data_IF_875654815588
#
_entry.id   IF_875654815588
#
_cell.length_a   1.000
_cell.length_b   1.000
_cell.length_c   1.000
_cell.angle_alpha   90.00
_cell.angle_beta   90.00
_cell.angle_gamma   90.00
#
_symmetry.space_group_name_H-M   'P 1'
#
loop_
_entity.id
_entity.type
_entity.pdbx_description
1 polymer ?
#
# COMPACT_ATOMS: atom_id res chain seq x y z
N UNK A 1 -13.88 20.16 25.31
CA UNK A 1 -14.81 19.95 24.18
C UNK A 1 -15.99 20.33 24.32
N UNK A 2 -16.13 22.13 23.67
CA UNK A 2 -17.09 22.85 23.67
C UNK A 2 -18.55 21.93 23.30
N UNK A 3 -19.33 22.40 24.50
CA UNK A 3 -21.02 21.75 24.66
C UNK A 3 -21.94 22.90 24.58
N UNK A 4 -23.04 22.14 23.58
CA UNK A 4 -24.09 22.72 23.65
C UNK A 4 -24.76 23.28 24.86
N UNK A 5 -26.01 24.37 24.78
CA UNK A 5 -26.61 24.08 26.49
C UNK A 5 -27.12 22.94 26.57
N UNK A 6 -27.62 21.97 25.69
CA UNK A 6 -28.03 20.62 25.79
C UNK A 6 -27.16 19.67 26.06
N UNK A 7 -26.33 20.11 26.35
CA UNK A 7 -24.88 18.91 26.48
C UNK A 7 -24.19 18.10 25.53
N UNK A 8 -24.91 18.38 24.54
CA UNK A 8 -24.37 17.74 22.77
C UNK A 8 -23.16 18.62 22.56
N UNK A 9 -22.37 17.83 21.74
CA UNK A 9 -21.01 18.49 21.32
C UNK A 9 -21.06 19.22 20.47
N UNK A 10 -21.07 20.42 20.69
CA UNK A 10 -20.75 21.76 19.67
C UNK A 10 -20.18 21.85 18.43
N UNK A 11 -20.13 21.23 17.50
CA UNK A 11 -19.25 20.96 16.26
C UNK A 11 -19.02 22.11 15.75
N UNK A 12 -20.01 23.07 15.63
CA UNK A 12 -19.86 24.33 14.94
C UNK A 12 -18.89 25.29 15.89
N UNK A 13 -18.87 24.93 17.53
CA UNK A 13 -17.63 25.95 18.29
C UNK A 13 -16.53 25.41 17.75
N UNK A 14 -16.26 24.17 17.69
CA UNK A 14 -15.25 23.48 17.63
C UNK A 14 -15.08 23.59 16.10
N UNK A 15 -15.21 23.41 15.45
CA UNK A 15 -14.63 23.96 14.12
C UNK A 15 -14.62 24.86 13.85
N UNK A 16 -14.66 26.13 14.57
CA UNK A 16 -14.54 27.34 14.38
C UNK A 16 -13.29 27.40 15.25
N UNK A 17 -12.70 26.88 16.07
CA UNK A 17 -11.75 26.92 17.16
C UNK A 17 -10.71 26.09 16.75
N UNK A 18 -10.93 25.23 15.48
CA UNK A 18 -10.13 24.67 14.84
C UNK A 18 -9.48 25.42 13.64
N UNK A 19 -10.41 26.06 12.96
CA UNK A 19 -10.34 27.01 11.99
C UNK A 19 -9.36 28.22 12.27
N UNK A 20 -9.32 29.29 13.42
CA UNK A 20 -9.21 29.86 14.09
C UNK A 20 -7.44 29.02 14.35
N UNK A 21 -7.24 27.88 15.16
CA UNK A 21 -5.98 27.47 15.41
C UNK A 21 -5.18 27.07 14.22
N UNK A 22 -5.72 26.65 12.56
CA UNK A 22 -5.26 26.38 11.78
C UNK A 22 -4.79 27.86 10.96
N UNK A 23 -5.67 28.78 11.22
CA UNK A 23 -5.10 30.33 11.10
C UNK A 23 -4.18 31.03 11.76
N UNK A 24 -4.49 30.33 13.04
CA UNK A 24 -2.87 30.88 13.92
C UNK A 24 -1.39 30.30 13.66
N UNK A 25 -1.58 29.20 13.12
CA UNK A 25 -0.88 27.95 12.97
C UNK A 25 -0.11 28.33 11.42
N UNK A 26 -1.24 28.77 10.16
CA UNK A 26 -0.36 29.23 8.71
C UNK A 26 0.02 30.88 9.20
N UNK A 27 -0.51 31.31 10.46
CA UNK A 27 -0.19 32.91 10.72
C UNK A 27 1.35 32.98 11.27
N UNK A 28 1.95 32.08 12.06
CA UNK A 28 2.71 31.43 12.60
C UNK A 28 3.77 30.56 11.25
N UNK A 29 3.43 30.29 10.68
CA UNK A 29 3.92 29.59 9.05
C UNK A 29 3.78 30.41 7.48
N UNK A 30 3.62 32.06 8.19
CA UNK A 30 3.46 32.89 6.65
C UNK A 30 4.92 33.19 6.21
N UNK A 31 6.11 32.51 6.97
CA UNK A 31 7.23 32.85 6.20
C UNK A 31 7.61 32.37 4.90
N UNK A 32 6.96 31.04 4.49
CA UNK A 32 6.89 30.40 3.30
C UNK A 32 6.30 30.14 2.36
N UNK A 33 7.17 31.38 1.87
CA UNK A 33 7.08 31.44 0.01
C UNK A 33 8.54 31.59 -0.21
N UNK A 34 9.57 30.41 0.08
CA UNK A 34 10.50 30.51 -0.38
C UNK A 34 10.89 29.68 -1.87
N UNK A 35 11.20 30.57 -2.42
CA UNK A 35 11.57 30.04 -3.99
C UNK A 35 13.00 29.04 -3.97
N UNK A 36 13.84 28.89 -4.98
CA UNK A 36 14.58 27.89 -4.46
C UNK A 36 16.03 28.54 -4.10
N UNK A 37 16.28 29.73 -4.77
CA UNK A 37 17.40 30.27 -4.09
C UNK A 37 17.38 31.09 -2.45
N UNK A 38 15.94 30.91 -2.14
CA UNK A 38 15.92 31.16 -0.49
C UNK A 38 16.04 29.57 0.55
N UNK A 39 16.00 29.12 -0.15
CA UNK A 39 16.21 27.21 0.60
C UNK A 39 18.00 27.67 0.56
N UNK A 40 18.77 27.94 -0.09
CA UNK A 40 20.59 27.79 -0.89
C UNK A 40 20.68 29.00 0.83
N UNK A 41 19.89 29.81 0.81
CA UNK A 41 20.08 31.12 1.69
C UNK A 41 20.30 31.14 2.85
N UNK A 42 19.13 30.19 3.47
CA UNK A 42 18.39 30.07 4.70
C UNK A 42 19.70 29.21 5.56
N UNK A 43 20.95 29.42 6.21
CA UNK A 43 21.98 28.40 6.66
C UNK A 43 21.21 27.48 7.42
N UNK A 44 21.19 26.06 6.56
CA UNK A 44 20.52 24.88 7.06
C UNK A 44 21.69 24.47 7.39
N UNK A 45 22.02 23.29 8.27
CA UNK A 45 23.63 22.72 8.80
C UNK A 45 23.52 21.66 8.03
N UNK A 46 23.84 21.52 6.53
CA UNK A 46 24.40 21.14 5.75
C UNK A 46 25.88 20.28 6.09
N UNK A 47 25.90 19.38 6.27
CA UNK A 47 27.37 18.76 6.04
C UNK A 47 27.96 18.00 5.31
N UNK A 48 27.17 17.74 3.87
CA UNK A 48 27.87 17.58 2.77
C UNK A 48 26.80 18.03 1.34
N UNK A 49 27.32 17.91 0.33
CA UNK A 49 26.33 17.91 -1.00
C UNK A 49 25.48 16.67 -1.22
N UNK A 50 26.23 15.84 -0.74
CA UNK A 50 25.42 14.35 -0.15
C UNK A 50 24.35 14.44 0.72
N UNK A 51 24.37 15.71 1.83
CA UNK A 51 23.05 15.35 2.23
C UNK A 51 21.77 16.54 1.41
N UNK A 52 22.37 17.48 0.56
CA UNK A 52 21.30 17.92 -0.40
C UNK A 52 21.02 17.44 -1.13
N UNK A 53 21.45 16.47 -1.74
CA UNK A 53 21.17 16.01 -2.97
C UNK A 53 19.93 14.50 -2.47
N UNK A 54 20.42 13.80 -1.17
CA UNK A 54 19.68 13.14 -0.50
C UNK A 54 18.45 13.81 0.23
N UNK A 55 18.19 15.32 0.01
CA UNK A 55 17.36 16.22 1.16
C UNK A 55 16.14 15.86 -0.54
N UNK A 56 17.06 16.55 -1.37
CA UNK A 56 16.23 17.05 -3.37
C UNK A 56 15.60 15.34 -3.30
N UNK A 57 16.17 14.59 -3.28
CA UNK A 57 15.44 13.42 -3.22
C UNK A 57 14.52 12.83 -2.67
N UNK A 58 14.78 12.86 -1.11
CA UNK A 58 13.46 12.87 -0.15
C UNK A 58 11.90 14.06 0.15
N UNK A 59 12.42 15.17 -0.97
CA UNK A 59 11.45 16.49 -1.23
C UNK A 59 10.59 16.05 -2.47
N UNK A 60 11.01 15.11 -3.58
CA UNK A 60 10.38 15.08 -4.76
C UNK A 60 9.76 13.76 -4.22
N UNK A 61 10.41 12.31 -4.02
CA UNK A 61 9.31 11.30 -3.54
C UNK A 61 8.44 11.60 -2.42
N UNK A 62 8.56 12.65 -1.81
CA UNK A 62 7.46 13.49 -0.56
C UNK A 62 6.43 13.84 -0.92
N UNK A 63 6.69 14.77 -2.03
CA UNK A 63 5.82 15.52 -2.63
C UNK A 63 4.27 14.69 -3.46
N UNK A 64 5.47 13.41 -4.18
CA UNK A 64 4.24 12.85 -5.02
C UNK A 64 3.87 11.62 -4.01
N UNK A 65 4.26 11.19 -3.12
CA UNK A 65 3.60 10.20 -2.07
C UNK A 65 2.46 10.87 -0.92
N UNK A 66 2.82 12.30 -0.58
CA UNK A 66 1.90 13.19 0.28
C UNK A 66 0.98 13.71 -0.75
N UNK A 67 1.27 14.13 -1.89
CA UNK A 67 0.63 14.80 -2.83
C UNK A 67 0.09 16.63 -2.06
N UNK A 68 1.48 16.95 -2.20
CA UNK A 68 2.09 18.28 -1.68
C UNK A 68 2.96 18.62 -2.57
N UNK A 69 2.69 20.15 -2.68
CA UNK A 69 3.90 20.68 -3.05
C UNK A 69 5.10 21.11 -2.83
N UNK A 70 6.08 20.40 -3.34
CA UNK A 70 7.33 20.43 -3.02
C UNK A 70 8.18 21.98 -2.17
N UNK A 71 7.28 22.46 -2.66
CA UNK A 71 8.14 24.39 -1.63
C UNK A 71 7.33 23.89 -0.11
N UNK A 72 6.13 23.67 0.18
CA UNK A 72 6.29 22.89 1.70
C UNK A 72 6.79 21.94 2.55
N UNK A 73 7.64 21.18 1.95
CA UNK A 73 8.45 20.43 2.09
C UNK A 73 10.40 21.11 2.14
N UNK A 74 10.19 21.49 3.76
CA UNK A 74 11.39 22.17 3.51
C UNK A 74 12.32 21.03 4.71
N UNK A 75 13.67 21.15 5.09
CA UNK A 75 14.63 20.06 5.59
C UNK A 75 14.25 20.03 6.74
N UNK A 76 13.45 21.48 7.54
CA UNK A 76 13.26 21.04 9.02
C UNK A 76 11.83 20.67 9.11
N UNK A 77 11.15 20.14 7.84
CA UNK A 77 9.84 19.35 8.10
C UNK A 77 10.11 17.90 8.82
N UNK A 78 9.15 17.65 9.19
CA UNK A 78 8.85 16.18 10.14
C UNK A 78 7.73 15.30 8.87
N UNK A 79 8.23 14.28 8.83
CA UNK A 79 7.41 13.23 8.19
C UNK A 79 5.68 13.56 8.66
N UNK A 80 5.57 13.46 9.62
CA UNK A 80 4.52 13.66 10.35
C UNK A 80 3.47 14.47 10.22
N UNK A 81 4.47 15.62 10.71
CA UNK A 81 3.60 17.22 10.53
C UNK A 81 3.27 17.47 8.64
N UNK A 82 3.84 16.55 7.94
CA UNK A 82 3.50 17.02 6.56
C UNK A 82 2.18 16.03 5.92
N UNK A 83 1.38 15.51 7.07
CA UNK A 83 0.30 14.30 6.99
C UNK A 83 1.00 13.07 6.85
N UNK A 84 2.17 12.76 6.88
CA UNK A 84 2.63 11.60 6.66
C UNK A 84 2.27 10.53 7.79
N UNK A 85 2.21 9.12 7.51
CA UNK A 85 1.93 7.94 7.88
C UNK A 85 2.45 6.61 7.67
N UNK A 86 2.11 5.66 8.78
CA UNK A 86 3.07 4.20 8.37
C UNK A 86 3.48 3.72 6.88
N UNK A 87 2.10 3.74 6.09
CA UNK A 87 1.72 3.41 4.60
C UNK A 87 2.73 4.53 4.16
N UNK A 88 2.54 5.67 4.26
CA UNK A 88 3.29 6.70 3.31
C UNK A 88 4.96 6.97 3.70
N UNK A 89 4.64 6.35 4.72
CA UNK A 89 6.66 6.22 5.30
C UNK A 89 7.44 4.70 4.82
N UNK A 90 6.29 3.91 4.45
CA UNK A 90 6.93 2.69 3.89
C UNK A 90 6.97 2.76 2.40
N UNK A 91 6.29 3.56 1.55
CA UNK A 91 6.32 4.15 0.21
C UNK A 91 7.26 4.91 0.49
N UNK A 92 7.47 5.58 0.87
CA UNK A 92 9.16 6.89 1.10
C UNK A 92 10.32 5.54 1.14
N UNK A 93 9.97 4.90 1.72
CA UNK A 93 11.50 4.16 2.37
C UNK A 93 11.73 3.30 1.57
N UNK A 94 10.69 2.43 0.38
CA UNK A 94 10.70 1.46 -0.46
C UNK A 94 11.27 2.58 -2.24
N UNK A 95 11.03 3.67 -2.27
CA UNK A 95 11.27 4.68 -3.56
C UNK A 95 12.64 5.27 -3.10
N UNK A 96 13.02 5.79 -1.77
CA UNK A 96 14.05 5.81 -1.68
C UNK A 96 15.70 4.92 -1.58
N UNK A 97 14.75 3.81 -1.62
CA UNK A 97 15.78 2.54 -1.60
C UNK A 97 16.15 1.96 -2.92
N UNK A 98 14.83 2.35 -3.91
CA UNK A 98 15.16 2.42 -5.36
C UNK A 98 16.47 3.45 -5.60
N UNK A 99 16.19 4.57 -5.14
CA UNK A 99 17.16 5.96 -4.86
C UNK A 99 18.38 6.00 -5.02
N UNK A 100 18.74 4.90 -4.49
CA UNK A 100 19.63 4.32 -3.39
C UNK A 100 20.18 4.42 -2.22
N UNK A 101 19.25 5.82 -1.77
CA UNK A 101 18.81 6.18 -0.05
C UNK A 101 18.21 4.99 0.74
N UNK A 102 18.84 4.41 2.18
CA UNK A 102 18.93 3.43 2.80
C UNK A 102 18.14 4.19 4.31
N UNK A 103 16.96 4.24 4.38
CA UNK A 103 16.12 4.69 5.39
C UNK A 103 15.18 3.33 6.06
N UNK A 104 15.07 3.72 7.08
CA UNK A 104 13.77 2.67 8.18
C UNK A 104 12.24 3.62 8.14
N UNK A 105 11.31 3.11 7.82
CA UNK A 105 10.09 3.24 8.77
C UNK A 105 10.25 3.96 9.96
N UNK A 106 11.09 3.18 10.87
CA UNK A 106 10.70 3.58 12.28
C UNK A 106 11.84 4.97 12.19
N UNK A 107 12.63 5.01 11.23
CA UNK A 107 13.63 6.77 11.40
C UNK A 107 12.78 7.91 10.72
N UNK A 108 11.86 7.29 9.80
CA UNK A 108 10.96 8.13 9.27
C UNK A 108 9.92 8.72 10.28
N UNK A 109 9.47 7.87 11.13
CA UNK A 109 8.13 8.17 11.78
C UNK A 109 9.11 8.42 13.43
N UNK A 110 10.25 8.72 13.30
CA UNK A 110 10.79 8.99 15.06
C UNK A 110 10.25 10.18 15.57
N UNK A 111 10.04 11.49 14.53
CA UNK A 111 9.97 12.70 14.58
C UNK A 111 11.14 13.24 14.67
N UNK A 112 12.37 13.31 13.79
CA UNK A 112 13.15 13.74 12.94
C UNK A 112 12.62 14.29 12.01
N UNK A 113 13.75 15.86 11.89
CA UNK A 113 12.97 16.35 10.92
C UNK A 113 13.84 15.99 9.74
N UNK A 114 13.62 16.22 8.25
CA UNK A 114 13.69 15.46 6.94
C UNK A 114 15.49 15.94 6.82
N UNK A 115 16.49 16.92 7.43
CA UNK A 115 17.67 17.17 7.49
C UNK A 115 18.33 16.36 7.92
N UNK A 116 17.74 15.97 9.74
CA UNK A 116 18.28 15.09 10.35
C UNK A 116 18.42 13.38 9.83
N UNK A 117 16.88 13.02 9.60
CA UNK A 117 17.22 12.00 8.54
C UNK A 117 18.47 11.66 7.38
N UNK A 118 18.70 12.86 6.48
CA UNK A 118 19.77 12.66 5.55
C UNK A 118 21.16 12.50 6.31
N UNK A 119 21.36 13.50 7.41
CA UNK A 119 22.71 13.31 8.21
C UNK A 119 22.83 12.16 8.44
N UNK A 120 21.87 10.99 8.71
CA UNK A 120 22.15 9.85 9.09
C UNK A 120 21.92 8.46 7.79
N UNK A 121 21.73 9.14 6.75
CA UNK A 121 22.02 8.18 5.89
C UNK A 121 23.57 7.47 5.81
N UNK A 122 23.93 6.44 5.06
CA UNK A 122 24.96 5.56 5.35
C UNK A 122 25.50 6.76 3.90
N UNK A 123 27.24 6.92 4.03
CA UNK A 123 27.73 7.07 2.59
C UNK A 123 28.00 5.99 1.84
N UNK A 124 27.71 5.98 0.85
CA UNK A 124 27.95 4.87 -0.16
C UNK A 124 29.11 4.02 0.27
N UNK A 125 30.18 4.37 0.61
CA UNK A 125 31.36 3.39 1.62
C UNK A 125 31.34 2.84 2.73
N UNK A 126 30.48 1.75 2.67
CA UNK A 126 30.76 0.47 4.17
C UNK A 126 29.31 -0.37 3.66
N UNK A 127 30.31 -1.25 3.11
CA UNK A 127 29.41 -3.20 3.10
C UNK A 127 28.52 -2.78 4.07
N UNK A 128 26.86 -3.26 4.47
CA UNK A 128 25.83 -3.90 4.94
C UNK A 128 25.14 -4.51 3.36
N UNK A 129 25.69 -5.59 3.00
CA UNK A 129 24.65 -6.48 2.06
C UNK A 129 23.80 -6.91 3.01
N UNK A 130 22.45 -6.29 3.30
CA UNK A 130 21.31 -6.93 4.02
C UNK A 130 20.78 -7.49 3.17
N UNK A 131 20.64 -8.85 2.59
CA UNK A 131 20.87 -9.57 1.95
C UNK A 131 20.00 -9.48 0.85
N UNK A 132 20.59 -9.13 -0.25
CA UNK A 132 19.52 -8.96 -1.74
C UNK A 132 19.71 -10.61 -2.13
N UNK A 133 20.50 -10.89 -1.84
CA UNK A 133 20.93 -12.57 -2.40
C UNK A 133 19.29 -13.59 -1.92
N UNK A 134 18.46 -13.11 -0.92
CA UNK A 134 17.09 -13.78 -1.00
C UNK A 134 15.63 -13.87 -2.14
N UNK A 135 16.19 -12.38 -2.61
CA UNK A 135 15.37 -12.22 -3.99
C UNK A 135 15.51 -12.41 -5.38
N UNK A 136 17.22 -12.56 -5.58
CA UNK A 136 17.87 -12.91 -6.82
C UNK A 136 17.97 -14.28 -6.95
N UNK A 137 17.16 -15.19 -6.49
CA UNK A 137 18.04 -16.49 -6.76
C UNK A 137 16.29 -16.87 -7.17
N UNK A 138 15.75 -16.42 -8.00
CA UNK A 138 14.47 -16.55 -8.54
C UNK A 138 14.78 -17.04 -10.16
N UNK A 139 14.97 -18.80 -9.90
CA UNK A 139 15.11 -19.31 -11.51
C UNK A 139 14.03 -19.73 -12.00
N UNK A 140 13.62 -19.57 -12.99
CA UNK A 140 12.29 -20.27 -13.74
C UNK A 140 12.58 -21.49 -13.71
N UNK A 141 11.17 -22.01 -13.08
CA UNK A 141 10.82 -23.41 -12.32
C UNK A 141 10.00 -23.28 -11.66
N UNK A 142 8.80 -24.64 -11.39
CA UNK A 142 7.99 -24.91 -10.36
C UNK A 142 8.48 -24.96 -8.64
N UNK A 143 9.87 -24.19 -8.46
CA UNK A 143 9.83 -24.04 -7.37
C UNK A 143 9.45 -24.06 -6.08
N UNK A 144 9.35 -24.88 -5.36
CA UNK A 144 8.68 -25.27 -4.32
C UNK A 144 9.10 -24.20 -3.26
N UNK A 145 8.61 -23.15 -2.69
CA UNK A 145 9.12 -22.62 -1.82
C UNK A 145 9.03 -22.75 -0.29
N UNK A 146 9.59 -22.35 0.55
CA UNK A 146 8.61 -22.29 1.94
C UNK A 146 7.77 -21.20 2.69
N UNK A 147 7.05 -21.46 3.06
CA UNK A 147 5.44 -20.91 3.07
C UNK A 147 6.61 -19.81 4.69
N UNK A 148 5.71 -18.11 4.66
CA UNK A 148 6.35 -17.91 5.63
C UNK A 148 5.57 -18.11 6.99
N UNK A 149 6.20 -17.24 8.14
CA UNK A 149 5.58 -18.07 9.28
C UNK A 149 3.94 -17.85 9.69
N UNK A 150 3.96 -16.40 9.04
CA UNK A 150 2.22 -16.05 8.87
C UNK A 150 1.41 -16.77 7.99
N UNK A 151 1.79 -17.26 6.68
CA UNK A 151 0.96 -17.99 5.93
C UNK A 151 1.09 -19.56 6.52
N UNK A 152 1.65 -20.25 7.50
CA UNK A 152 2.03 -21.32 7.88
C UNK A 152 1.31 -21.45 8.97
N UNK A 153 0.83 -20.02 9.63
CA UNK A 153 -0.60 -19.80 10.68
C UNK A 153 -1.84 -19.98 10.29
N UNK A 154 -1.82 -19.43 9.12
CA UNK A 154 -3.32 -19.47 9.02
C UNK A 154 -3.39 -20.77 8.15
N UNK A 155 -2.74 -21.21 7.27
CA UNK A 155 -3.07 -22.43 6.18
C UNK A 155 -3.32 -23.40 7.76
N UNK A 156 -2.75 -23.66 8.66
CA UNK A 156 -2.53 -24.70 9.65
C UNK A 156 -4.34 -24.76 9.96
N UNK A 157 -5.42 -23.51 10.16
CA UNK A 157 -6.19 -23.60 10.80
C UNK A 157 -7.07 -24.42 10.00
N UNK A 158 -6.81 -24.88 8.18
CA UNK A 158 -7.71 -25.11 7.64
C UNK A 158 -8.44 -26.63 7.06
N UNK A 159 -7.95 -27.22 8.08
CA UNK A 159 -8.20 -28.84 8.00
C UNK A 159 -9.81 -29.18 8.80
N UNK A 160 -10.50 -28.41 8.87
CA UNK A 160 -11.97 -28.55 9.67
C UNK A 160 -12.34 -27.12 9.49
N UNK A 161 -13.62 -27.71 10.18
CA UNK A 161 -14.81 -26.95 9.25
C UNK A 161 -14.99 -25.15 9.53
N UNK A 162 -13.67 -24.63 10.24
CA UNK A 162 -13.63 -22.89 10.41
C UNK A 162 -12.41 -22.38 8.84
N UNK A 163 -13.31 -22.13 8.29
CA UNK A 163 -12.53 -21.41 6.84
C UNK A 163 -11.54 -20.35 7.52
N UNK A 164 -10.85 -20.83 7.07
CA UNK A 164 -9.51 -19.55 7.21
C UNK A 164 -9.65 -18.26 7.10
N UNK A 165 -8.85 -16.88 7.19
CA UNK A 165 -9.53 -15.64 7.61
C UNK A 165 -9.60 -15.19 5.78
N UNK A 166 -11.35 -15.11 5.44
CA UNK A 166 -11.62 -15.16 4.03
C UNK A 166 -12.06 -13.91 4.18
N UNK A 167 -11.11 -12.56 3.18
CA UNK A 167 -11.08 -11.22 3.17
C UNK A 167 -12.49 -10.90 1.93
N UNK A 168 -13.44 -10.64 2.08
CA UNK A 168 -14.57 -10.57 0.91
C UNK A 168 -14.71 -9.27 0.86
N UNK A 169 -14.95 -8.62 -0.76
CA UNK A 169 -14.54 -7.24 -0.92
C UNK A 169 -16.10 -7.43 -2.23
N UNK A 170 -17.22 -6.77 -1.62
CA UNK A 170 -18.30 -6.30 -3.27
C UNK A 170 -17.99 -5.11 -3.43
N UNK A 171 -17.65 -5.32 -5.44
CA UNK A 171 -17.27 -3.61 -6.04
C UNK A 171 -18.93 -3.80 -6.81
N UNK A 172 -19.48 -2.94 -6.73
CA UNK A 172 -20.61 -2.61 -7.68
C UNK A 172 -20.78 -1.20 -8.74
N UNK A 173 -20.31 -1.37 -9.99
CA UNK A 173 -19.86 -0.36 -10.94
C UNK A 173 -21.43 0.27 -11.13
N UNK A 174 -21.31 1.33 -11.51
CA UNK A 174 -22.61 2.36 -11.72
C UNK A 174 -22.73 2.43 -13.23
N UNK A 175 -21.39 2.99 -13.74
CA UNK A 175 -21.34 3.24 -15.72
C UNK A 175 -21.38 1.65 -16.42
N UNK A 176 -21.62 1.99 -17.82
CA UNK A 176 -21.69 0.99 -18.30
C UNK A 176 -20.09 0.34 -18.72
N UNK A 177 -20.13 -0.93 -18.46
CA UNK A 177 -18.98 -1.77 -18.36
C UNK A 177 -18.40 -2.62 -19.45
N UNK A 178 -17.84 -2.23 -20.63
CA UNK A 178 -17.25 -4.20 -21.31
C UNK A 178 -17.33 -5.17 -20.36
N UNK A 179 -17.77 -5.82 -20.25
CA UNK A 179 -17.40 -7.45 -19.51
C UNK A 179 -16.10 -7.97 -19.87
N UNK A 180 -16.08 -8.21 -21.56
CA UNK A 180 -14.92 -8.71 -22.09
C UNK A 180 -13.59 -8.14 -21.81
N UNK A 181 -13.85 -6.42 -21.50
CA UNK A 181 -12.67 -5.58 -21.28
C UNK A 181 -12.47 -6.08 -19.62
N UNK A 182 -13.32 -6.19 -18.80
CA UNK A 182 -13.16 -6.25 -17.50
C UNK A 182 -12.17 -7.48 -17.37
N UNK A 183 -12.83 -8.78 -18.00
CA UNK A 183 -12.27 -10.21 -17.83
C UNK A 183 -11.03 -9.85 -18.05
N UNK A 184 -10.45 -8.86 -19.37
CA UNK A 184 -9.22 -8.82 -19.94
C UNK A 184 -8.56 -8.24 -18.77
N UNK A 185 -8.65 -7.51 -18.06
CA UNK A 185 -7.84 -6.86 -17.22
C UNK A 185 -7.64 -7.25 -15.93
N UNK A 186 -8.96 -8.14 -15.40
CA UNK A 186 -8.71 -9.67 -14.32
C UNK A 186 -7.45 -10.43 -14.63
N UNK A 187 -7.83 -10.59 -15.73
CA UNK A 187 -6.71 -11.87 -16.20
C UNK A 187 -5.38 -10.89 -16.53
N UNK A 188 -4.93 -9.85 -16.63
CA UNK A 188 -3.58 -9.33 -16.89
C UNK A 188 -3.28 -8.84 -15.66
N UNK A 189 -4.18 -8.38 -14.60
CA UNK A 189 -3.53 -7.75 -13.20
C UNK A 189 -3.40 -9.67 -13.06
N UNK A 190 -4.01 -10.76 -12.54
CA UNK A 190 -3.55 -11.94 -11.61
C UNK A 190 -2.30 -12.43 -12.44
N UNK A 191 -1.88 -12.16 -13.82
CA UNK A 191 -1.20 -12.32 -14.48
C UNK A 191 0.68 -11.53 -14.49
N UNK A 192 -0.09 -10.52 -13.74
CA UNK A 192 1.25 -9.56 -13.33
C UNK A 192 1.56 -9.47 -12.26
N UNK A 193 0.73 -10.52 -11.25
CA UNK A 193 0.56 -10.45 -9.70
C UNK A 193 0.91 -11.91 -9.19
N UNK A 194 2.47 -11.95 -9.46
CA UNK A 194 2.23 -13.87 -8.55
C UNK A 194 1.82 -13.77 -7.50
N UNK A 195 1.42 -13.26 -6.29
CA UNK A 195 0.75 -13.80 -5.45
C UNK A 195 -0.74 -13.86 -5.80
N UNK A 196 -1.38 -13.22 -6.34
CA UNK A 196 -2.97 -13.87 -6.91
C UNK A 196 -2.06 -15.02 -7.81
N UNK A 197 -1.70 -15.97 -8.18
CA UNK A 197 -1.38 -17.26 -8.46
C UNK A 197 -0.61 -18.01 -7.82
N UNK A 198 -0.57 -17.67 -6.51
CA UNK A 198 0.04 -18.74 -5.39
C UNK A 198 -0.92 -19.49 -5.06
N UNK A 199 -0.32 -20.90 -4.83
CA UNK A 199 -0.67 -22.16 -4.55
C UNK A 199 -0.33 -22.48 -3.36
N UNK A 200 -0.89 -23.22 -2.58
CA UNK A 200 -0.48 -23.80 -1.29
C UNK A 200 -0.38 -25.43 -1.06
N UNK A 201 0.75 -26.11 -0.61
CA UNK A 201 0.86 -28.07 -1.19
C UNK A 201 0.82 -28.37 0.68
N UNK A 202 -0.49 -29.05 0.88
CA UNK A 202 -0.18 -29.27 2.42
C UNK A 202 0.49 -30.93 2.29
N UNK A 203 1.41 -31.11 3.24
CA UNK A 203 2.26 -32.44 3.40
C UNK A 203 2.29 -32.62 4.27
N UNK A 204 1.36 -34.34 4.62
CA UNK A 204 1.53 -34.81 6.41
C UNK A 204 2.61 -34.95 6.76
N UNK A 205 2.08 -34.05 8.04
CA UNK A 205 3.18 -33.59 9.09
C UNK A 205 4.35 -32.82 8.82
N UNK A 206 4.07 -32.08 8.03
CA UNK A 206 5.35 -31.16 7.72
C UNK A 206 4.58 -30.02 7.48
N UNK A 207 5.53 -28.84 7.16
CA UNK A 207 4.98 -27.38 6.90
C UNK A 207 4.88 -28.04 5.77
N UNK A 208 3.51 -26.50 5.14
CA UNK A 208 3.09 -26.59 3.65
C UNK A 208 4.07 -25.80 2.96
N UNK A 209 4.12 -26.00 1.42
CA UNK A 209 4.93 -25.68 0.80
C UNK A 209 4.14 -24.22 0.31
N UNK A 210 4.66 -23.18 -0.57
CA UNK A 210 3.98 -22.68 -1.44
C UNK A 210 4.62 -22.52 -3.10
N UNK A 211 3.57 -22.55 -3.65
CA UNK A 211 4.48 -23.24 -5.35
C UNK A 211 3.52 -21.82 -5.82
N UNK A 212 4.34 -20.66 -6.97
CA UNK A 212 3.52 -19.41 -7.93
C UNK A 212 3.26 -20.50 -9.37
N UNK A 213 2.15 -20.42 -9.17
CA UNK A 213 2.23 -20.58 -10.72
C UNK A 213 2.02 -19.58 -11.51
N UNK A 214 2.82 -20.30 -12.81
CA UNK A 214 3.46 -19.80 -14.06
C UNK A 214 2.29 -19.16 -14.65
N UNK A 215 2.65 -17.76 -15.14
CA UNK A 215 1.91 -17.01 -16.01
C UNK A 215 1.60 -18.06 -17.10
N UNK A 216 2.42 -18.48 -18.04
CA UNK A 216 2.13 -19.36 -19.41
C UNK A 216 0.76 -20.29 -18.88
N UNK A 217 0.45 -20.84 -18.04
CA UNK A 217 -0.42 -21.59 -17.47
C UNK A 217 -1.97 -21.21 -16.90
N UNK A 218 -2.73 -22.22 -17.51
CA UNK A 218 -4.05 -21.66 -16.94
C UNK A 218 -5.00 -21.72 -16.20
N UNK A 219 -4.11 -22.57 -15.35
CA UNK A 219 -4.86 -23.26 -13.99
C UNK A 219 -5.32 -22.24 -13.19
N UNK A 220 -4.66 -21.06 -13.10
CA UNK A 220 -5.13 -20.04 -12.32
C UNK A 220 -5.89 -19.17 -13.22
N UNK A 221 -6.17 -19.33 -14.16
CA UNK A 221 -7.69 -18.63 -15.04
C UNK A 221 -8.71 -19.19 -14.06
N UNK A 222 -8.55 -20.84 -12.95
CA UNK A 222 -10.17 -21.18 -12.63
C UNK A 222 -10.14 -20.33 -11.21
N UNK A 223 -9.54 -19.75 -11.14
CA UNK A 223 -9.98 -18.57 -10.20
C UNK A 223 -11.14 -17.53 -10.43
N UNK A 224 -11.39 -17.09 -11.80
CA UNK A 224 -12.44 -16.26 -11.95
C UNK A 224 -13.48 -16.99 -12.47
N UNK A 225 -14.50 -16.69 -12.02
CA UNK A 225 -16.07 -17.03 -12.32
C UNK A 225 -16.94 -16.01 -13.00
N UNK A 226 -17.69 -16.30 -14.13
CA UNK A 226 -19.02 -15.43 -14.61
C UNK A 226 -19.64 -15.74 -13.56
N UNK A 227 -20.72 -15.72 -13.29
CA UNK A 227 -21.93 -15.54 -12.50
C UNK A 227 -23.65 -14.99 -13.31
N UNK A 228 -24.26 -16.13 -12.84
CA UNK A 228 -25.49 -15.99 -13.80
C UNK A 228 -26.29 -14.88 -12.42
N UNK A 229 -26.95 -14.44 -12.93
CA UNK A 229 -28.23 -13.89 -11.79
C UNK A 229 -28.50 -14.93 -10.59
N UNK A 230 -28.80 -16.34 -10.97
CA UNK A 230 -29.25 -17.33 -10.32
C UNK A 230 -28.11 -17.79 -9.54
N UNK A 231 -26.76 -17.60 -9.89
CA UNK A 231 -25.75 -17.96 -8.94
C UNK A 231 -25.87 -17.29 -7.59
N UNK A 232 -25.27 -18.38 -6.86
CA UNK A 232 -24.87 -17.74 -5.30
C UNK A 232 -23.64 -17.83 -4.98
N UNK A 233 -23.13 -16.50 -4.70
CA UNK A 233 -21.36 -16.28 -4.60
C UNK A 233 -21.49 -17.46 -3.15
N UNK A 234 -22.07 -17.19 -2.32
CA UNK A 234 -21.29 -18.02 -0.91
C UNK A 234 -21.61 -19.70 -1.57
N UNK A 235 -22.18 -20.25 -2.54
CA UNK A 235 -22.09 -21.65 -2.86
C UNK A 235 -20.86 -21.62 -3.52
N UNK A 236 -20.74 -21.21 -4.20
CA UNK A 236 -19.19 -20.80 -5.27
C UNK A 236 -17.83 -20.99 -4.18
N UNK A 237 -18.29 -20.03 -3.60
CA UNK A 237 -17.06 -19.30 -2.22
C UNK A 237 -17.41 -20.76 -1.57
N UNK A 238 -18.09 -21.38 -1.08
CA UNK A 238 -17.75 -22.89 -0.20
C UNK A 238 -17.75 -23.97 -1.19
N UNK A 239 -17.80 -24.10 -2.40
CA UNK A 239 -16.93 -25.56 -3.40
C UNK A 239 -15.85 -24.88 -3.82
N UNK A 240 -14.91 -23.30 -3.41
CA UNK A 240 -14.11 -23.13 -3.45
C UNK A 240 -12.73 -23.46 -3.12
N UNK A 241 -11.92 -24.32 -3.86
CA UNK A 241 -10.64 -24.80 -2.81
C UNK A 241 -9.43 -23.51 -2.30
N UNK A 242 -10.06 -22.55 -1.28
CA UNK A 242 -9.02 -21.77 -1.19
C UNK A 242 -7.30 -22.27 -0.58
N UNK A 243 -7.37 -23.32 -0.64
CA UNK A 243 -5.54 -23.78 -0.56
C UNK A 243 -4.71 -23.73 -1.71
N UNK A 244 -5.47 -24.56 -2.20
CA UNK A 244 -5.25 -24.62 -3.82
C UNK A 244 -5.47 -23.14 -4.75
N UNK A 245 -6.28 -22.80 -3.78
CA UNK A 245 -6.77 -21.33 -5.26
C UNK A 245 -7.15 -20.19 -4.33
N UNK A 246 -6.30 -19.64 -3.54
CA UNK A 246 -6.26 -18.44 -2.08
C UNK A 246 -6.74 -17.20 -3.02
N UNK A 247 -7.38 -17.36 -4.16
CA UNK A 247 -8.15 -15.98 -4.86
C UNK A 247 -9.56 -16.95 -5.59
N UNK A 248 -10.32 -15.87 -5.40
CA UNK A 248 -11.40 -16.60 -5.76
C UNK A 248 -12.23 -15.03 -6.23
N UNK A 249 -12.19 -14.81 -7.75
CA UNK A 249 -12.72 -13.73 -8.77
C UNK A 249 -14.03 -13.74 -9.38
N UNK A 250 -15.54 -13.63 -8.84
CA UNK A 250 -16.74 -13.65 -9.25
C UNK A 250 -17.04 -12.38 -9.61
N UNK A 251 -17.64 -12.45 -11.08
CA UNK A 251 -17.89 -11.39 -12.34
C UNK A 251 -19.67 -11.43 -12.21
N UNK A 252 -20.42 -10.95 -11.48
CA UNK A 252 -22.20 -10.77 -12.54
C UNK A 252 -22.15 -9.27 -12.99
N UNK A 253 -22.85 -9.79 -14.30
CA UNK A 253 -23.17 -8.74 -14.96
C UNK A 253 -24.97 -8.99 -14.86
N UNK A 254 -25.45 -7.59 -14.04
CA UNK A 254 -26.89 -7.63 -13.94
C UNK A 254 -27.85 -7.03 -15.45
N UNK A 255 -28.60 -8.24 -15.94
CA UNK A 255 -29.19 -7.62 -17.20
C UNK A 255 -30.16 -6.45 -16.61
N UNK A 256 -29.55 -5.03 -17.48
CA UNK A 256 -30.90 -3.94 -17.25
C UNK A 256 -32.46 -4.39 -17.38
N UNK A 257 -33.30 -5.08 -16.81
CA UNK A 257 -34.44 -5.09 -17.36
C UNK A 257 -34.77 -3.96 -17.27
N UNK A 258 -35.32 -3.83 -18.76
CA UNK A 258 -36.21 -2.57 -18.89
C UNK A 258 -37.65 -2.31 -18.80
N UNK A 259 -37.39 -1.96 -17.24
CA UNK A 259 -38.76 -1.32 -17.01
C UNK A 259 -38.68 -0.42 -16.00
N UNK A 260 -38.90 0.71 -16.88
CA UNK A 260 -39.28 1.93 -16.55
C UNK A 260 -40.42 2.75 -17.82
N UNK A 261 -41.01 2.15 -19.08
CA UNK A 261 -42.01 3.26 -19.39
C UNK A 261 -43.41 2.86 -18.24
N UNK A 262 -43.83 4.11 -17.65
CA UNK A 262 -44.41 5.14 -17.52
C UNK A 262 -44.36 6.37 -17.54
#
# INVERSE_FOLDING_TARGET
>A
MPKTATGKLDRRNLKRQYEALEQQVQASDNGAHATEERLEQNGHDWHSDAERDSFGTLRSLGSSILKVSEERISPSSRWTALGGDSLSAMMLVRDARLAGLRLTTIKVMSGETLLDLCKQIPKPDTTSSTNSKEVQSRRQGEDLLAVTDFQAEYLARGSGTERGLLYKFDMTMRAAVNTEDLFRALYLWIESTEALRLSFIQQPKKRPLQLVIPPAKTEWKRRVYSLSEADAMDEVSFKHDFVQHPLLVAVRTATRHQQDTV
#
